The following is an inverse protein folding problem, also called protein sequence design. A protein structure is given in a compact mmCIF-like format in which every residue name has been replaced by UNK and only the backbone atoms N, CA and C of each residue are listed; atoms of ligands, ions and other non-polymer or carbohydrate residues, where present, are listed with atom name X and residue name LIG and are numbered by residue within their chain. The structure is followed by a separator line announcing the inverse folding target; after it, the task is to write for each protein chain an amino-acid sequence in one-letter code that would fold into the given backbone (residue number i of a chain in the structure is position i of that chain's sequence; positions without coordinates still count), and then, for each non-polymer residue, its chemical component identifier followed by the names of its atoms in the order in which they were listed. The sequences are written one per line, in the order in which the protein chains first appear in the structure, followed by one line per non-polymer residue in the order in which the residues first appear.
data_IF_345177141660
#
_entry.id   IF_345177141660
#
_cell.length_a   1.000
_cell.length_b   1.000
_cell.length_c   1.000
_cell.angle_alpha   90.00
_cell.angle_beta   90.00
_cell.angle_gamma   90.00
#
_symmetry.space_group_name_H-M   'P 1'
#
loop_
_entity.id
_entity.type
_entity.pdbx_description
1 polymer ?
#
# COMPACT_ATOMS: atom_id res chain seq x y z
N UNK A 1 -1.10 -4.69 18.01
CA UNK A 1 -1.92 -6.05 17.98
C UNK A 1 -1.09 -6.01 16.45
N UNK A 2 -1.79 -7.98 15.88
CA UNK A 2 -0.79 -7.77 14.79
C UNK A 2 -2.04 -7.35 13.92
N UNK A 3 -1.54 -6.69 12.93
CA UNK A 3 -2.17 -6.25 11.17
C UNK A 3 -3.39 -7.77 10.65
N UNK A 4 -2.72 -8.55 11.36
CA UNK A 4 -3.55 -10.23 10.97
C UNK A 4 -4.78 -10.29 11.77
N UNK A 5 -4.98 -9.45 12.84
CA UNK A 5 -5.96 -9.17 13.78
C UNK A 5 -6.77 -7.94 13.25
N UNK A 6 -6.10 -6.73 13.65
CA UNK A 6 -6.76 -5.60 12.99
C UNK A 6 -7.50 -5.51 11.82
N UNK A 7 -7.25 -5.98 10.63
CA UNK A 7 -7.22 -6.45 9.82
C UNK A 7 -8.03 -7.77 9.11
N UNK A 8 -8.47 -8.49 10.18
CA UNK A 8 -8.46 -10.20 9.48
C UNK A 8 -9.63 -10.11 8.58
N UNK A 9 -11.03 -8.85 8.80
CA UNK A 9 -11.97 -8.84 7.63
C UNK A 9 -11.60 -8.44 6.31
N UNK A 10 -10.49 -7.60 6.01
CA UNK A 10 -10.23 -7.17 4.91
C UNK A 10 -9.61 -8.22 4.83
N UNK A 11 -8.27 -8.96 5.32
CA UNK A 11 -7.53 -9.93 4.55
C UNK A 11 -8.28 -11.01 4.47
N UNK A 12 -9.27 -11.68 4.99
CA UNK A 12 -10.29 -12.75 4.40
C UNK A 12 -10.92 -12.18 2.81
N UNK A 13 -11.77 -11.29 2.91
CA UNK A 13 -12.35 -10.66 2.05
C UNK A 13 -11.34 -10.93 0.41
N UNK A 14 -10.37 -10.25 0.62
CA UNK A 14 -9.31 -9.97 -0.59
C UNK A 14 -8.60 -11.02 -0.77
N UNK A 15 -8.23 -11.94 0.34
CA UNK A 15 -8.00 -13.52 0.14
C UNK A 15 -8.95 -13.84 -1.15
N UNK A 16 -10.05 -14.34 -0.48
CA UNK A 16 -10.99 -15.09 -0.91
C UNK A 16 -11.31 -14.56 -2.36
N UNK A 17 -11.14 -13.13 -2.68
CA UNK A 17 -11.26 -12.46 -4.29
C UNK A 17 -9.87 -12.90 -5.15
N UNK A 18 -8.90 -12.65 -4.64
CA UNK A 18 -7.65 -12.15 -5.38
C UNK A 18 -6.50 -13.56 -5.05
N UNK A 19 -6.72 -14.27 -4.27
CA UNK A 19 -5.64 -15.34 -3.74
C UNK A 19 -5.10 -15.02 -2.69
N UNK A 20 -4.37 -15.41 -1.79
CA UNK A 20 -3.62 -15.58 -0.35
C UNK A 20 -2.64 -14.32 -1.21
N UNK A 21 -1.81 -14.15 -1.70
CA UNK A 21 -0.51 -12.88 -1.78
C UNK A 21 -1.44 -11.71 -2.46
N UNK A 22 -1.98 -11.97 -3.39
CA UNK A 22 -2.11 -10.68 -3.97
C UNK A 22 -3.50 -9.84 -3.07
N UNK A 23 -4.22 -11.06 -2.33
CA UNK A 23 -5.17 -10.04 -1.05
C UNK A 23 -4.45 -9.69 -0.33
N UNK A 24 -3.43 -10.20 0.11
CA UNK A 24 -2.57 -9.77 1.21
C UNK A 24 -1.52 -8.02 0.60
N UNK A 25 -1.09 -8.23 -0.19
CA UNK A 25 -0.57 -6.57 -1.11
C UNK A 25 -1.83 -5.96 -1.09
N UNK A 26 -3.45 -6.03 -1.52
CA UNK A 26 -4.41 -5.29 -1.57
C UNK A 26 -4.57 -4.66 0.15
N UNK A 27 -4.83 -5.31 1.27
CA UNK A 27 -4.53 -4.97 2.51
C UNK A 27 -3.01 -4.15 2.40
N UNK A 28 -2.04 -4.24 2.54
CA UNK A 28 -0.81 -3.57 2.77
C UNK A 28 -1.08 -2.48 1.78
N UNK A 29 -1.50 -2.34 0.64
CA UNK A 29 -1.83 -0.86 0.41
C UNK A 29 -2.73 0.09 0.81
N UNK A 30 -3.91 -0.61 1.78
CA UNK A 30 -4.77 0.46 2.86
C UNK A 30 -3.67 0.76 3.79
N UNK A 31 -3.07 -0.24 4.44
CA UNK A 31 -2.37 0.64 5.56
C UNK A 31 -1.18 1.26 5.30
N UNK A 32 -0.73 1.09 4.33
CA UNK A 32 0.43 2.66 3.04
C UNK A 32 -0.22 3.44 3.15
N UNK A 33 -1.77 3.44 3.07
CA UNK A 33 -2.58 4.43 2.82
C UNK A 33 -2.88 5.62 3.83
N UNK A 34 -3.58 4.38 5.22
CA UNK A 34 -3.41 5.07 6.06
C UNK A 34 -2.32 6.01 7.21
N UNK A 35 -0.90 5.17 6.57
CA UNK A 35 0.23 5.69 6.84
C UNK A 35 0.35 7.22 6.42
N UNK A 36 0.06 7.71 5.13
CA UNK A 36 -0.07 8.04 4.63
C UNK A 36 -0.51 9.26 5.18
N UNK A 37 -1.98 9.13 5.05
CA UNK A 37 -3.20 10.17 5.58
C UNK A 37 -2.35 10.75 7.32
N UNK A 38 -1.87 10.26 7.88
CA UNK A 38 -1.49 10.17 9.21
C UNK A 38 -0.38 11.27 9.06
N UNK A 39 0.79 10.96 8.33
CA UNK A 39 1.79 11.54 8.33
C UNK A 39 1.06 12.93 7.44
N UNK A 40 0.69 12.84 6.35
CA UNK A 40 0.49 13.83 5.50
C UNK A 40 -0.37 15.22 6.42
N UNK A 41 -1.66 14.43 7.45
CA UNK A 41 -1.78 15.48 8.59
C UNK A 41 -0.53 16.30 9.57
N UNK A 42 0.12 15.14 10.23
CA UNK A 42 0.64 15.80 10.54
C UNK A 42 2.02 16.50 10.21
N UNK A 43 2.14 16.20 8.77
CA UNK A 43 3.04 17.42 8.46
C UNK A 43 2.58 19.25 8.05
N UNK A 44 1.12 19.29 8.25
CA UNK A 44 0.64 20.43 8.58
C UNK A 44 1.02 21.10 10.54
N UNK A 45 1.30 20.40 10.96
CA UNK A 45 1.39 20.92 12.33
C UNK A 45 3.31 20.82 12.47
N UNK A 46 3.85 19.67 11.46
CA UNK A 46 5.18 19.76 11.93
C UNK A 46 5.80 20.43 10.88
N UNK A 47 5.82 21.40 10.32
CA UNK A 47 6.40 22.31 8.76
C UNK A 47 8.08 22.72 9.16
N UNK A 48 8.55 22.76 7.99
CA UNK A 48 9.76 23.00 7.60
C UNK A 48 10.04 24.65 8.47
N UNK A 49 11.06 24.87 9.20
CA UNK A 49 11.89 26.23 9.83
C UNK A 49 12.04 27.03 8.71
N UNK A 50 12.53 26.62 7.45
CA UNK A 50 12.76 27.56 6.41
C UNK A 50 11.55 28.06 5.70
N UNK A 51 10.61 27.03 5.75
CA UNK A 51 9.66 27.40 4.47
C UNK A 51 8.38 26.52 4.99
N UNK A 52 7.68 27.65 6.35
CA UNK A 52 6.29 26.77 6.56
C UNK A 52 5.49 26.66 5.94
N UNK A 53 5.03 26.62 4.27
CA UNK A 53 4.46 26.07 3.46
C UNK A 53 4.20 24.81 2.88
N UNK A 54 5.79 23.83 3.59
CA UNK A 54 6.14 22.98 3.44
C UNK A 54 6.15 22.06 4.57
N UNK A 55 5.97 20.31 4.99
CA UNK A 55 6.79 20.01 5.94
C UNK A 55 7.88 19.75 6.29
N UNK A 56 8.02 19.36 7.54
CA UNK A 56 9.12 18.55 7.93
C UNK A 56 10.56 18.15 6.83
N UNK A 57 11.77 18.13 6.71
CA UNK A 57 12.13 17.32 5.86
C UNK A 57 12.32 16.11 5.66
N UNK A 58 11.97 15.42 7.04
CA UNK A 58 11.99 14.14 7.46
C UNK A 58 10.32 13.56 7.17
N UNK A 59 9.69 14.33 7.24
CA UNK A 59 8.40 13.76 6.90
C UNK A 59 7.95 13.85 5.27
N UNK A 60 8.66 14.74 4.40
CA UNK A 60 8.61 14.48 2.99
C UNK A 60 9.25 13.13 2.92
N UNK A 61 10.66 12.80 3.50
CA UNK A 61 11.51 11.69 2.87
C UNK A 61 10.48 10.59 3.27
N UNK A 62 9.58 11.03 4.63
CA UNK A 62 8.78 9.69 4.84
C UNK A 62 7.87 9.24 4.02
N UNK A 63 6.85 10.48 3.00
CA UNK A 63 5.96 10.72 2.34
C UNK A 63 6.56 9.79 0.85
N UNK A 64 7.76 10.55 0.62
CA UNK A 64 8.62 9.84 -0.55
C UNK A 64 8.19 8.14 -0.37
N UNK A 65 8.98 7.77 0.46
CA UNK A 65 9.26 6.64 1.12
C UNK A 65 8.00 5.69 0.28
N UNK A 66 6.70 6.16 1.41
CA UNK A 66 5.55 5.35 1.37
C UNK A 66 4.89 5.64 0.15
N UNK A 67 4.89 6.50 -0.46
CA UNK A 67 4.72 6.71 -1.85
C UNK A 67 5.34 6.05 -3.07
N UNK A 68 6.54 5.74 -2.97
CA UNK A 68 7.18 4.41 -3.81
C UNK A 68 7.14 3.54 -3.48
N UNK A 69 6.80 2.76 -2.02
CA UNK A 69 6.51 1.41 -1.50
C UNK A 69 4.82 1.32 -2.20
N UNK A 70 4.15 2.19 -2.00
CA UNK A 70 2.71 1.37 -2.37
C UNK A 70 3.30 1.71 -4.51
N UNK A 71 3.66 2.22 -4.64
CA UNK A 71 4.23 2.17 -6.58
C UNK A 71 4.46 0.72 -6.97
N UNK A 72 5.67 0.10 -5.44
CA UNK A 72 5.91 -1.13 -5.98
C UNK A 72 5.23 -2.18 -5.43
N UNK A 73 4.14 -1.97 -4.71
CA UNK A 73 3.17 -3.47 -4.20
C UNK A 73 2.13 -3.17 -5.49
N UNK A 74 1.50 -2.02 -5.90
CA UNK A 74 0.59 -2.00 -6.99
C UNK A 74 1.33 -2.70 -7.98
N UNK A 75 2.52 -2.60 -8.96
CA UNK A 75 3.02 -2.92 -9.51
C UNK A 75 3.26 -4.60 -9.39
N UNK A 76 3.72 -5.21 -8.33
CA UNK A 76 3.66 -6.51 -8.06
C UNK A 76 2.40 -7.27 -8.27
N UNK A 77 1.29 -6.89 -7.45
CA UNK A 77 -0.25 -7.29 -7.81
C UNK A 77 -0.54 -7.22 -9.05
N UNK A 78 -0.55 -5.85 -10.03
CA UNK A 78 -0.60 -6.25 -11.01
C UNK A 78 0.16 -7.63 -12.03
N UNK A 79 1.85 -7.62 -11.83
CA UNK A 79 1.91 -8.51 -12.26
C UNK A 79 1.60 -10.01 -11.31
N UNK A 80 1.30 -10.08 -10.78
CA UNK A 80 0.32 -11.16 -10.58
C UNK A 80 -1.00 -11.80 -10.52
N UNK A 81 -1.73 -10.61 -10.85
CA UNK A 81 -2.91 -10.64 -11.90
C UNK A 81 -2.99 -11.10 -13.23
N UNK A 82 -1.41 -10.48 -14.13
CA UNK A 82 -0.80 -11.00 -15.54
C UNK A 82 -0.72 -12.01 -15.51
N UNK A 83 0.32 -12.73 -14.48
CA UNK A 83 0.65 -14.07 -14.47
C UNK A 83 -0.76 -14.86 -14.40
N UNK A 84 -1.61 -15.34 -13.76
CA UNK A 84 -2.53 -15.78 -13.71
C UNK A 84 -3.52 -16.02 -14.82
N UNK A 85 -3.77 -14.62 -15.23
CA UNK A 85 -4.27 -14.55 -16.85
C UNK A 85 -3.36 -15.62 -17.73
N UNK A 86 -2.22 -15.59 -17.69
CA UNK A 86 -1.47 -16.33 -18.72
C UNK A 86 -1.29 -17.06 -19.16
N UNK A 87 -1.55 -18.06 -17.31
CA UNK A 87 -1.64 -19.35 -17.14
C UNK A 87 -3.13 -20.12 -17.28
N UNK A 88 -4.14 -19.41 -17.43
CA UNK A 88 -5.36 -19.31 -17.64
C UNK A 88 -5.28 -19.54 -19.32
N UNK A 89 -4.47 -19.28 -20.26
CA UNK A 89 -4.75 -18.81 -21.40
C UNK A 89 -3.99 -20.00 -22.06
N UNK A 90 -2.86 -20.34 -21.25
CA UNK A 90 -2.61 -21.54 -21.54
C UNK A 90 -3.08 -22.81 -21.24
N UNK A 91 -3.86 -22.82 -20.22
CA UNK A 91 -4.51 -24.31 -19.63
C UNK A 91 -5.86 -24.19 -20.70
N UNK A 92 -6.34 -23.51 -21.40
CA UNK A 92 -7.32 -23.22 -22.26
C UNK A 92 -7.05 -23.58 -23.78
N UNK A 93 -5.77 -23.58 -24.12
CA UNK A 93 -5.30 -24.15 -25.13
C UNK A 93 -5.07 -25.86 -25.72
#
# INVERSE_FOLDING_TARGET
MSVFYDRQDELEKYEFMMGEARGRLAVTLDVLTDALILIGQHGVYCASTRNPAIPALDLQAVLMNLNGAKELVASVMERLRLDRLELEKEAAK
#
